data_IF_716675433213
#
_entry.id   IF_716675433213
#
_cell.length_a   1.000
_cell.length_b   1.000
_cell.length_c   1.000
_cell.angle_alpha   90.00
_cell.angle_beta   90.00
_cell.angle_gamma   90.00
#
_symmetry.space_group_name_H-M   'P 1'
#
loop_
_entity.id
_entity.type
_entity.pdbx_description
1 polymer ?
#
# COMPACT_ATOMS: atom_id res chain seq x y z
N UNK A 1 5.83 -3.08 5.09
CA UNK A 1 4.19 -4.10 4.36
C UNK A 1 4.50 -4.90 3.53
N UNK A 2 5.23 -6.04 4.38
CA UNK A 2 5.86 -7.18 3.69
C UNK A 2 4.35 -7.91 3.33
N UNK A 3 3.30 -7.92 3.59
CA UNK A 3 1.99 -8.67 3.39
C UNK A 3 1.67 -8.11 1.96
N UNK A 4 1.87 -6.76 1.29
CA UNK A 4 1.52 -6.88 0.47
C UNK A 4 2.74 -7.06 -1.02
N UNK A 5 3.88 -7.17 -0.22
CA UNK A 5 4.85 -7.66 -1.33
C UNK A 5 4.82 -9.05 -1.62
N UNK A 6 4.12 -10.04 -0.56
CA UNK A 6 3.84 -11.24 -1.10
C UNK A 6 2.76 -11.36 -2.08
N UNK A 7 2.05 -10.70 -2.44
CA UNK A 7 1.31 -10.42 -3.77
C UNK A 7 1.65 -10.76 -5.03
N UNK A 8 2.85 -10.34 -5.22
CA UNK A 8 3.81 -11.15 -6.09
C UNK A 8 4.77 -12.34 -6.09
N UNK A 9 5.42 -12.98 -6.05
CA UNK A 9 5.93 -14.08 -6.07
C UNK A 9 7.80 -13.51 -5.30
N UNK A 10 8.41 -13.97 -4.05
CA UNK A 10 9.48 -13.08 -3.60
C UNK A 10 10.35 -14.25 -3.30
N UNK A 11 11.71 -14.10 -3.15
CA UNK A 11 12.30 -14.93 -2.49
C UNK A 11 12.29 -14.69 -0.31
N UNK A 12 12.17 -15.55 0.16
CA UNK A 12 11.83 -15.54 1.39
C UNK A 12 13.10 -15.03 2.09
N UNK A 13 14.45 -15.39 1.54
CA UNK A 13 15.18 -14.53 2.29
C UNK A 13 15.84 -13.30 1.98
N UNK A 14 15.36 -12.93 0.48
CA UNK A 14 15.52 -11.35 0.26
C UNK A 14 14.33 -10.45 0.80
N UNK A 15 12.95 -10.88 0.75
CA UNK A 15 11.80 -10.27 1.90
C UNK A 15 12.65 -10.00 3.27
N UNK A 16 13.13 -11.26 3.63
CA UNK A 16 13.52 -10.43 5.11
C UNK A 16 14.61 -10.00 5.39
N UNK A 17 15.13 -9.84 4.19
CA UNK A 17 16.78 -8.54 3.88
C UNK A 17 16.00 -7.55 4.00
N UNK A 18 15.23 -7.89 2.88
CA UNK A 18 14.63 -6.04 2.56
C UNK A 18 13.71 -5.38 3.88
N UNK A 19 12.88 -6.20 4.17
CA UNK A 19 12.30 -5.50 5.62
C UNK A 19 13.08 -5.05 6.25
N UNK A 20 14.28 -5.69 6.47
CA UNK A 20 14.97 -4.90 7.87
C UNK A 20 16.04 -3.40 7.29
N UNK A 21 16.18 -3.51 6.07
CA UNK A 21 17.04 -2.56 5.55
C UNK A 21 15.74 -1.22 5.32
N UNK A 22 14.32 -1.41 4.63
CA UNK A 22 13.56 -1.04 4.94
C UNK A 22 13.71 0.06 6.04
N UNK A 23 13.15 -1.00 7.33
CA UNK A 23 13.04 -0.34 8.82
C UNK A 23 14.76 0.26 8.63
N UNK A 24 15.73 0.48 8.41
CA UNK A 24 17.07 0.90 9.02
C UNK A 24 16.95 2.35 8.20
N UNK A 25 15.96 2.40 6.28
CA UNK A 25 15.90 3.41 6.44
C UNK A 25 15.51 4.29 6.63
N UNK A 26 14.08 3.89 6.77
CA UNK A 26 12.83 4.80 8.13
C UNK A 26 14.18 5.32 9.30
N UNK A 27 15.28 4.55 10.11
CA UNK A 27 16.21 5.22 11.12
C UNK A 27 17.09 6.18 10.44
N UNK A 28 17.28 5.83 9.18
CA UNK A 28 18.69 6.76 8.65
C UNK A 28 18.26 8.02 8.20
N UNK A 29 16.38 8.31 7.87
CA UNK A 29 15.51 9.39 7.32
C UNK A 29 15.51 10.48 8.42
N UNK A 30 15.27 9.79 9.74
CA UNK A 30 14.75 10.81 10.94
C UNK A 30 13.75 10.32 11.91
N UNK A 31 13.06 8.80 10.98
CA UNK A 31 11.95 8.18 12.26
C UNK A 31 13.24 7.38 13.80
N UNK A 32 12.77 8.82 14.74
CA UNK A 32 13.10 8.34 16.39
C UNK A 32 12.33 6.65 16.48
N UNK A 33 13.07 5.71 16.54
CA UNK A 33 11.90 4.29 17.35
C UNK A 33 11.95 4.92 18.82
N UNK A 34 12.21 5.49 19.06
CA UNK A 34 11.91 5.76 20.46
C UNK A 34 10.22 6.81 20.81
N UNK A 35 10.12 7.61 20.17
CA UNK A 35 9.19 8.50 19.88
C UNK A 35 7.93 8.21 18.83
N UNK A 36 8.38 6.96 17.91
CA UNK A 36 7.87 6.78 16.56
C UNK A 36 7.97 5.17 16.77
N UNK A 37 6.27 4.43 16.07
CA UNK A 37 6.16 2.98 16.50
C UNK A 37 6.78 2.74 14.85
N UNK A 38 7.96 1.42 14.36
CA UNK A 38 7.73 1.29 13.89
C UNK A 38 7.69 -0.31 13.81
N UNK A 39 6.80 -0.75 12.68
CA UNK A 39 6.51 -2.54 12.73
C UNK A 39 6.32 -3.11 11.79
N UNK A 40 6.68 -4.44 11.55
CA UNK A 40 6.25 -5.15 10.27
C UNK A 40 4.83 -5.37 10.25
N UNK A 41 4.35 -5.40 9.43
CA UNK A 41 3.19 -5.45 9.21
C UNK A 41 2.46 -6.59 9.63
N UNK A 42 2.91 -7.77 9.26
CA UNK A 42 2.86 -9.49 9.41
C UNK A 42 2.54 -9.78 10.89
N UNK A 43 3.28 -8.77 11.33
CA UNK A 43 3.49 -9.09 12.99
C UNK A 43 2.00 -8.06 13.75
N UNK A 44 1.12 -7.91 13.62
CA UNK A 44 0.14 -7.49 13.56
C UNK A 44 -0.81 -7.97 13.23
N UNK A 45 -1.21 -9.25 13.51
CA UNK A 45 -2.12 -10.19 12.94
C UNK A 45 -3.37 -9.44 12.63
N UNK A 46 -3.88 -8.40 13.37
CA UNK A 46 -5.01 -7.81 12.97
C UNK A 46 -5.28 -7.01 11.68
N UNK A 47 -3.86 -6.97 10.60
CA UNK A 47 -4.10 -6.74 9.62
C UNK A 47 -4.79 -7.65 8.48
N UNK A 48 -4.21 -8.44 8.76
CA UNK A 48 -5.00 -10.08 8.13
C UNK A 48 -6.17 -10.29 8.19
N UNK A 49 -6.55 -9.95 9.46
CA UNK A 49 -7.90 -10.35 10.16
C UNK A 49 -8.92 -9.42 9.70
N UNK A 50 -8.55 -8.24 9.94
CA UNK A 50 -9.58 -7.36 8.89
C UNK A 50 -9.59 -7.48 7.94
N UNK A 51 -8.79 -7.74 7.02
CA UNK A 51 -8.56 -7.89 5.78
C UNK A 51 -9.71 -8.88 5.13
N UNK A 52 -9.64 -9.81 5.84
CA UNK A 52 -10.84 -10.97 5.70
C UNK A 52 -12.07 -10.64 5.69
N UNK A 53 -12.11 -9.64 6.91
CA UNK A 53 -13.90 -9.46 7.83
C UNK A 53 -13.87 -8.63 6.50
N UNK A 54 -13.30 -7.69 6.05
CA UNK A 54 -13.36 -6.63 4.79
C UNK A 54 -13.59 -7.55 3.39
N UNK A 55 -12.88 -8.80 3.45
CA UNK A 55 -13.17 -9.29 1.69
C UNK A 55 -14.69 -9.82 1.73
N UNK A 56 -15.35 -9.96 2.81
CA UNK A 56 -16.65 -10.42 2.85
C UNK A 56 -17.71 -9.01 2.77
N UNK A 57 -17.31 -7.70 2.68
CA UNK A 57 -18.39 -7.26 2.79
C UNK A 57 -17.99 -6.32 1.18
N UNK A 58 -16.80 -5.82 0.83
CA UNK A 58 -16.43 -5.42 -0.10
C UNK A 58 -17.30 -6.42 -1.51
N UNK A 59 -17.44 -5.17 -2.90
CA UNK A 59 -18.34 -5.96 -3.73
C UNK A 59 -16.98 -6.04 -4.98
N UNK A 60 -17.63 -7.65 -5.51
CA UNK A 60 -16.08 -8.02 -6.88
C UNK A 60 -16.35 -6.40 -8.03
N UNK A 61 -17.25 -6.05 -7.81
CA UNK A 61 -17.40 -5.27 -9.19
C UNK A 61 -16.80 -4.41 -8.67
N UNK A 62 -16.45 -3.84 -7.51
CA UNK A 62 -15.68 -2.59 -6.94
C UNK A 62 -13.73 -2.67 -7.47
N UNK A 63 -13.53 -4.23 -7.08
CA UNK A 63 -12.07 -4.60 -7.13
C UNK A 63 -11.93 -4.97 -9.08
N UNK A 64 -13.17 -5.25 -9.62
CA UNK A 64 -12.70 -4.96 -10.76
C UNK A 64 -12.67 -3.92 -11.31
N UNK A 65 -12.97 -2.56 -10.98
CA UNK A 65 -12.75 -1.33 -11.26
C UNK A 65 -11.23 -0.21 -11.30
N UNK A 66 -10.54 -1.38 -10.19
CA UNK A 66 -9.22 -0.96 -9.95
C UNK A 66 -7.77 -0.95 -11.41
N UNK A 67 -7.28 -0.17 -11.03
CA UNK A 67 -6.62 -0.44 -12.45
C UNK A 67 -5.32 -0.88 -12.09
N UNK A 68 -4.94 -0.64 -11.16
CA UNK A 68 -3.77 -1.36 -10.90
C UNK A 68 -3.21 -3.07 -10.78
N UNK A 69 -4.50 -3.32 -10.93
CA UNK A 69 -4.94 -5.04 -11.02
C UNK A 69 -4.31 -5.25 -12.42
N UNK A 70 -5.09 -4.26 -13.26
CA UNK A 70 -5.34 -4.52 -14.78
C UNK A 70 -3.94 -4.27 -14.98
N UNK A 71 -2.96 -3.18 -14.95
CA UNK A 71 -1.69 -3.20 -15.17
C UNK A 71 -0.83 -3.66 -14.87
N UNK A 72 -0.51 -4.44 -13.45
CA UNK A 72 0.21 -5.47 -12.80
C UNK A 72 -0.02 -6.89 -13.37
N UNK A 73 -1.30 -7.33 -13.45
CA UNK A 73 -1.68 -8.68 -13.80
C UNK A 73 -1.24 -8.90 -15.72
N UNK A 74 -1.56 -7.93 -16.59
CA UNK A 74 -0.88 -7.89 -17.97
C UNK A 74 -1.74 -8.77 -18.34
N UNK A 75 -1.35 -9.72 -19.75
CA UNK A 75 -2.19 -10.16 -20.78
C UNK A 75 -2.45 -11.93 -20.19
N UNK A 76 -1.36 -11.80 -18.88
CA UNK A 76 -1.76 -13.69 -18.25
C UNK A 76 -2.30 -13.24 -16.84
N UNK A 77 -4.03 -12.60 -16.99
CA UNK A 77 -4.31 -12.69 -15.59
C UNK A 77 -5.36 -13.84 -15.00
N UNK A 78 -4.95 -14.75 -15.50
CA UNK A 78 -5.14 -15.91 -15.01
C UNK A 78 -4.01 -16.99 -14.38
N UNK A 79 -2.99 -16.36 -14.60
CA UNK A 79 -1.93 -16.84 -13.33
C UNK A 79 -1.80 -15.43 -12.39
N UNK A 80 -2.10 -14.14 -12.35
CA UNK A 80 -2.42 -13.30 -11.25
C UNK A 80 -2.49 -13.93 -10.05
N UNK A 81 -1.85 -13.88 -8.75
CA UNK A 81 -2.60 -14.23 -7.60
C UNK A 81 -3.71 -13.32 -6.95
N UNK A 82 -4.74 -14.46 -6.05
CA UNK A 82 -5.68 -13.96 -5.48
C UNK A 82 -5.19 -12.32 -4.76
N UNK A 83 -4.28 -12.60 -4.52
CA UNK A 83 -3.86 -11.20 -3.11
C UNK A 83 -3.22 -10.59 -4.17
N UNK A 84 -2.85 -10.74 -5.50
CA UNK A 84 -3.33 -9.33 -5.83
C UNK A 84 -4.16 -8.59 -6.85
N UNK A 85 -5.30 -9.34 -6.39
CA UNK A 85 -6.50 -9.04 -7.05
C UNK A 85 -7.03 -8.39 -5.40
N UNK A 86 -7.04 -8.69 -4.81
CA UNK A 86 -7.76 -8.23 -3.27
C UNK A 86 -6.70 -7.48 -2.76
N UNK A 87 -5.24 -6.88 -2.68
CA UNK A 87 -4.91 -6.59 -1.79
C UNK A 87 -5.31 -5.22 -1.47
N UNK A 88 -6.54 -4.20 -2.63
CA UNK A 88 -6.93 -3.37 -2.09
C UNK A 88 -7.39 -3.20 -1.06
N UNK A 89 -8.08 -4.32 -0.82
CA UNK A 89 -9.07 -4.91 0.39
C UNK A 89 -7.81 -4.82 1.79
N UNK A 90 -6.72 -5.00 1.98
CA UNK A 90 -5.33 -5.57 2.80
C UNK A 90 -5.41 -4.08 2.73
N UNK A 91 -4.83 -3.09 2.37
CA UNK A 91 -4.76 -2.01 2.67
C UNK A 91 -6.28 -0.96 3.16
N UNK A 92 -7.07 -1.03 2.42
CA UNK A 92 -8.05 -1.09 3.51
C UNK A 92 -8.17 -1.00 4.98
N UNK A 93 -8.10 -2.47 5.50
CA UNK A 93 -7.56 -2.71 6.42
C UNK A 93 -6.29 -1.86 7.39
N UNK A 94 -5.37 -1.57 6.66
CA UNK A 94 -4.07 -0.88 7.21
C UNK A 94 -4.81 0.20 7.91
N UNK A 95 -5.75 0.92 7.02
CA UNK A 95 -6.02 2.07 7.37
C UNK A 95 -7.23 2.01 8.51
N UNK A 96 -7.95 1.16 8.17
CA UNK A 96 -8.98 0.90 9.17
C UNK A 96 -8.33 0.78 10.43
N UNK A 97 -8.19 -0.06 10.53
CA UNK A 97 -7.56 -1.09 12.11
C UNK A 97 -7.06 0.36 12.35
N UNK A 98 -6.80 1.28 12.33
CA UNK A 98 -6.44 2.62 13.46
C UNK A 98 -6.89 3.18 13.34
N UNK A 99 -8.29 3.31 12.46
CA UNK A 99 -9.16 4.28 13.02
C UNK A 99 -8.89 5.64 12.31
N UNK A 100 -8.16 5.36 10.97
CA UNK A 100 -7.58 6.95 10.16
C UNK A 100 -8.52 7.52 9.98
N UNK A 101 -8.15 8.83 10.13
CA UNK A 101 -9.47 10.08 9.50
C UNK A 101 -8.79 10.49 8.06
N UNK A 102 -7.14 10.75 8.05
CA UNK A 102 -6.49 11.35 6.79
C UNK A 102 -5.07 10.50 7.11
N UNK A 103 -5.15 10.41 5.41
CA UNK A 103 -3.95 9.20 5.13
C UNK A 103 -3.11 10.03 3.91
N UNK A 104 -1.87 10.40 4.23
CA UNK A 104 -0.79 11.18 3.31
C UNK A 104 -1.02 10.45 2.05
N UNK A 105 -1.13 10.39 0.78
CA UNK A 105 -0.68 9.69 -0.41
C UNK A 105 -0.09 10.80 -1.38
N UNK A 106 0.22 9.58 -2.36
CA UNK A 106 0.02 10.57 -3.81
C UNK A 106 -0.97 10.39 -4.78
N UNK A 107 -1.01 11.25 -5.30
CA UNK A 107 -2.51 11.01 -6.62
C UNK A 107 -2.69 9.57 -6.89
N UNK A 108 -1.72 8.58 -7.23
CA UNK A 108 -2.20 7.60 -7.66
C UNK A 108 -2.59 6.07 -7.30
N UNK A 109 -2.74 6.87 -5.41
CA UNK A 109 -3.42 6.04 -4.69
C UNK A 109 -4.90 6.51 -3.97
N UNK A 110 -5.02 7.68 -4.97
CA UNK A 110 -6.55 8.46 -4.98
C UNK A 110 -7.41 7.40 -4.76
N UNK A 111 -7.46 6.50 -5.71
CA UNK A 111 -8.38 5.03 -6.19
C UNK A 111 -8.48 3.97 -4.65
N UNK A 112 -7.36 3.85 -4.13
CA UNK A 112 -7.38 2.63 -3.10
C UNK A 112 -8.04 3.05 -2.20
N UNK A 113 -8.07 4.97 -1.51
CA UNK A 113 -8.65 5.46 -0.61
C UNK A 113 -10.33 5.30 -0.79
N UNK A 114 -10.42 5.49 -1.43
CA UNK A 114 -11.81 6.00 -2.52
C UNK A 114 -12.72 4.95 -1.95
N UNK A 115 -11.85 3.56 -2.13
CA UNK A 115 -12.51 1.96 -1.69
C UNK A 115 -12.12 1.66 -0.63
N UNK A 116 -11.51 2.04 0.13
CA UNK A 116 -11.17 1.99 1.73
C UNK A 116 -12.62 2.84 2.44
N UNK A 117 -12.94 3.94 2.09
CA UNK A 117 -14.20 5.10 1.74
C UNK A 117 -15.09 4.06 1.71
N UNK A 118 -15.48 3.76 0.32
CA UNK A 118 -16.90 2.76 0.44
C UNK A 118 -16.82 1.63 0.97
N UNK A 119 -15.71 1.21 1.65
CA UNK A 119 -15.63 -0.38 2.41
C UNK A 119 -16.12 0.32 3.59
N UNK A 120 -15.69 1.63 3.98
CA UNK A 120 -15.85 1.68 5.47
C UNK A 120 -17.07 2.18 5.74
N UNK A 121 -17.59 2.88 4.70
CA UNK A 121 -19.16 3.11 4.53
C UNK A 121 -20.45 2.24 4.80
N UNK A 122 -20.02 0.98 3.85
CA UNK A 122 -20.79 -0.28 3.83
C UNK A 122 -20.82 -0.83 4.51
N UNK A 123 -19.47 -1.19 5.30
CA UNK A 123 -19.58 -1.88 6.90
C UNK A 123 -20.40 -1.22 8.08
N UNK A 124 -20.25 0.18 8.38
CA UNK A 124 -21.27 0.88 8.91
C UNK A 124 -22.44 0.46 8.80
N UNK A 125 -23.30 0.68 7.35
CA UNK A 125 -24.12 0.40 6.83
C UNK A 125 -25.10 -0.60 7.25
N UNK A 126 -24.28 -1.69 7.00
CA UNK A 126 -24.42 -3.05 6.91
C UNK A 126 -24.59 -3.69 8.28
N UNK A 127 -23.66 -3.27 9.04
CA UNK A 127 -23.66 -3.41 10.71
C UNK A 127 -24.47 -2.52 11.55
N UNK A 128 -25.07 -1.83 11.33
CA UNK A 128 -26.12 -0.55 11.53
C UNK A 128 -24.94 0.05 12.83
N UNK A 129 -23.85 0.07 12.32
CA UNK A 129 -22.92 0.52 13.62
C UNK A 129 -22.03 2.01 12.88
N UNK A 130 -23.31 3.21 12.90
CA UNK A 130 -23.10 4.45 12.23
C UNK A 130 -21.39 4.94 13.16
N UNK A 131 -20.68 5.60 12.02
CA UNK A 131 -19.39 6.15 12.78
C UNK A 131 -18.24 4.47 13.17
N UNK A 132 -18.63 3.61 12.98
CA UNK A 132 -17.51 2.73 13.88
C UNK A 132 -16.31 2.90 13.11
N UNK A 133 -16.33 2.81 11.69
CA UNK A 133 -15.06 3.16 10.89
C UNK A 133 -15.69 4.36 10.74
N UNK A 134 -14.50 5.41 10.59
CA UNK A 134 -13.99 7.16 10.25
C UNK A 134 -13.99 6.58 8.56
N UNK A 135 -14.83 7.42 7.86
CA UNK A 135 -14.55 7.81 6.36
C UNK A 135 -13.30 8.64 5.94
N UNK A 136 -11.65 7.58 5.93
CA UNK A 136 -10.21 8.14 5.80
C UNK A 136 -10.71 9.12 4.59
N UNK A 137 -9.72 10.35 4.82
CA UNK A 137 -9.96 11.31 3.47
C UNK A 137 -7.85 11.32 3.04
N UNK A 138 -8.02 11.67 1.75
CA UNK A 138 -6.61 11.39 1.54
C UNK A 138 -5.85 13.16 1.42
N UNK A 139 -4.88 13.02 1.99
CA UNK A 139 -3.86 14.37 2.18
C UNK A 139 -2.90 14.39 0.98
N UNK A 140 -3.33 15.14 -0.29
CA UNK A 140 -2.42 15.16 -1.13
C UNK A 140 -2.25 16.58 -1.03
N UNK A 141 -1.10 16.77 -0.70
CA UNK A 141 -0.27 17.83 -0.14
C UNK A 141 0.84 18.40 -1.41
N UNK A 142 1.14 19.17 -1.47
CA UNK A 142 2.19 20.00 -2.49
C UNK A 142 2.64 19.73 -3.79
N UNK A 143 3.19 20.44 -4.31
CA UNK A 143 3.94 20.27 -5.73
C UNK A 143 4.09 19.38 -6.06
N UNK A 144 4.90 17.95 -5.55
CA UNK A 144 5.06 17.23 -5.42
C UNK A 144 3.98 15.79 -5.25
N UNK A 145 3.04 15.85 -5.47
CA UNK A 145 2.10 14.84 -5.51
C UNK A 145 2.07 13.32 -6.43
N UNK A 146 2.87 14.05 -7.10
CA UNK A 146 3.80 12.80 -7.89
C UNK A 146 5.68 12.81 -8.32
N UNK A 147 6.32 12.03 -7.64
CA UNK A 147 7.79 11.96 -7.56
C UNK A 147 8.05 11.56 -8.67
N UNK A 148 8.84 12.67 -9.95
CA UNK A 148 9.25 12.51 -10.92
C UNK A 148 10.75 11.41 -11.03
N UNK A 149 11.29 10.97 -11.94
CA UNK A 149 12.55 10.71 -12.29
C UNK A 149 13.82 11.74 -12.46
N UNK A 150 14.29 11.06 -11.47
CA UNK A 150 15.64 11.90 -11.21
C UNK A 150 16.54 12.54 -12.53
N UNK A 151 16.05 11.27 -14.09
CA UNK A 151 16.60 11.20 -14.75
C UNK A 151 15.89 12.07 -16.12
N UNK A 152 14.72 12.00 -15.75
CA UNK A 152 13.54 12.77 -17.04
C UNK A 152 12.82 13.29 -15.73
N UNK A 153 12.62 14.82 -15.92
CA UNK A 153 11.77 14.90 -15.10
C UNK A 153 9.36 15.20 -15.32
N UNK A 154 9.76 14.61 -16.86
CA UNK A 154 8.70 14.36 -17.85
C UNK A 154 7.77 13.54 -17.24
N UNK A 155 8.56 12.28 -16.63
CA UNK A 155 8.31 10.28 -16.35
C UNK A 155 8.32 10.12 -14.70
N UNK A 156 7.17 9.86 -14.55
CA UNK A 156 7.07 9.44 -13.04
C UNK A 156 8.52 8.73 -12.80
N UNK A 157 9.08 8.83 -11.66
CA UNK A 157 9.88 7.85 -11.03
C UNK A 157 9.33 6.14 -10.93
N UNK A 158 10.15 5.37 -11.63
CA UNK A 158 9.78 4.32 -10.94
C UNK A 158 11.15 3.19 -10.85
N UNK A 159 10.80 2.31 -10.01
CA UNK A 159 12.05 1.38 -9.06
C UNK A 159 12.43 0.18 -10.05
N UNK A 160 11.22 -0.10 -11.11
CA UNK A 160 11.47 -0.72 -12.69
C UNK A 160 11.93 -0.17 -13.47
N UNK A 161 12.80 1.00 -13.39
CA UNK A 161 13.32 1.59 -14.90
C UNK A 161 15.03 1.00 -14.46
N UNK A 162 15.54 0.51 -15.84
CA UNK A 162 16.51 0.28 -15.97
C UNK A 162 18.07 1.01 -15.69
N UNK A 163 17.40 1.63 -15.43
CA UNK A 163 18.96 2.75 -14.66
C UNK A 163 18.27 3.62 -13.40
N UNK A 164 20.22 2.96 -12.38
CA UNK A 164 20.16 2.92 -11.65
C UNK A 164 20.27 4.85 -11.11
N UNK A 165 19.96 5.84 -12.29
CA UNK A 165 19.82 7.16 -11.82
C UNK A 165 18.36 7.63 -12.24
N UNK A 166 17.40 6.73 -12.62
CA UNK A 166 16.26 7.24 -12.73
C UNK A 166 15.38 7.45 -11.09
N UNK A 167 15.79 6.26 -10.46
CA UNK A 167 15.15 6.61 -8.68
C UNK A 167 15.81 6.82 -7.30
N UNK A 168 15.56 7.38 -6.55
CA UNK A 168 16.35 7.09 -5.04
C UNK A 168 16.53 5.48 -4.90
N UNK A 169 17.46 4.68 -5.26
CA UNK A 169 17.34 3.43 -4.86
C UNK A 169 18.48 3.35 -3.69
N UNK A 170 18.61 2.78 -2.53
CA UNK A 170 19.05 2.29 -1.61
C UNK A 170 19.83 0.98 -2.59
N UNK A 171 21.44 1.16 -2.91
CA UNK A 171 21.89 0.03 -3.73
C UNK A 171 21.89 -1.35 -3.40
N UNK A 172 21.36 -1.75 -2.31
CA UNK A 172 21.18 -3.07 -2.40
C UNK A 172 19.46 -3.60 -2.47
N UNK A 173 19.13 -2.63 -2.83
CA UNK A 173 17.20 -2.90 -3.27
C UNK A 173 17.15 -3.70 -4.84
N UNK A 174 16.56 -5.05 -4.56
CA UNK A 174 15.97 -5.26 -6.34
C UNK A 174 14.66 -5.22 -6.17
N UNK A 175 14.24 -4.65 -7.16
CA UNK A 175 13.47 -3.95 -7.71
C UNK A 175 11.72 -4.34 -7.54
N UNK A 176 11.54 -4.54 -6.61
CA UNK A 176 10.07 -4.95 -6.62
C UNK A 176 8.81 -5.14 -5.59
N UNK A 177 9.34 -4.29 -4.34
CA UNK A 177 8.59 -4.08 -3.26
C UNK A 177 8.18 -2.53 -2.91
N UNK A 178 8.00 -1.37 -3.49
CA UNK A 178 8.34 -0.38 -3.26
C UNK A 178 7.04 0.79 -4.06
N UNK A 179 6.23 0.35 -4.51
CA UNK A 179 5.46 1.29 -5.38
C UNK A 179 4.29 1.70 -3.94
N UNK A 180 4.57 1.37 -2.55
CA UNK A 180 3.01 1.53 -1.37
C UNK A 180 4.00 1.71 -0.06
N UNK A 181 4.83 3.08 -0.09
CA UNK A 181 4.94 3.45 0.80
C UNK A 181 3.62 3.59 1.47
N UNK A 182 3.15 2.92 3.22
CA UNK A 182 2.69 4.02 3.54
C UNK A 182 3.24 3.98 5.11
N UNK A 183 3.24 5.63 5.62
CA UNK A 183 3.48 6.22 6.74
C UNK A 183 2.32 6.25 7.43
N UNK A 184 2.08 5.89 8.71
CA UNK A 184 0.65 6.07 9.13
C UNK A 184 1.32 6.95 10.19
N UNK A 185 1.10 8.04 10.22
CA UNK A 185 1.54 9.18 11.10
C UNK A 185 0.72 8.80 12.47
#
# INVERSE_FOLDING_TARGET
VDMHAITVWQDPKELAANTREVAAAYIAAGIDPSTNIIFNQSKVSAHAELAWILNCVVRIGWLNHMTQFKDKAGKDREKASVGLYTYPVLMAADILAYRATHVPVGEDQKQHLELARDTAQKFNNDFGAPDFFPLPEPLIMGAATRVMSLRDGTKKMSKSDPSDLSPITCPLYPSYAADEGFVVA
#
